data_IF_763271866791
#
_entry.id   IF_763271866791
#
_cell.length_a   1.000
_cell.length_b   1.000
_cell.length_c   1.000
_cell.angle_alpha   90.00
_cell.angle_beta   90.00
_cell.angle_gamma   90.00
#
_symmetry.space_group_name_H-M   'P 1'
#
loop_
_entity.id
_entity.type
_entity.pdbx_description
1 polymer ?
#
# COMPACT_ATOMS: atom_id res chain seq x y z
N UNK A 1 -9.07 45.98 6.05
CA UNK A 1 -8.03 45.27 6.58
C UNK A 1 -8.57 43.57 6.63
N UNK A 2 -8.02 42.66 5.69
CA UNK A 2 -8.51 41.43 5.65
C UNK A 2 -7.82 40.16 6.91
N UNK A 3 -8.51 39.95 8.36
CA UNK A 3 -7.85 39.05 8.58
C UNK A 3 -7.66 37.51 8.19
N UNK A 4 -6.69 37.41 8.56
CA UNK A 4 -6.11 35.36 7.81
C UNK A 4 -6.59 34.91 8.83
N UNK A 5 -7.16 33.97 9.67
CA UNK A 5 -7.01 32.81 10.22
C UNK A 5 -5.93 31.87 9.58
N UNK A 6 -4.98 31.75 10.63
CA UNK A 6 -4.14 30.71 10.09
C UNK A 6 -4.57 29.30 10.81
N UNK A 7 -4.22 28.39 10.55
CA UNK A 7 -4.83 27.48 11.63
C UNK A 7 -3.49 26.32 11.36
N UNK A 8 -2.72 26.69 12.76
CA UNK A 8 -1.43 26.11 13.35
C UNK A 8 -1.72 24.57 13.70
N UNK A 9 -1.67 23.42 13.11
CA UNK A 9 -2.13 21.80 13.25
C UNK A 9 -0.56 21.46 13.33
N UNK A 10 -0.29 20.62 14.53
CA UNK A 10 0.54 20.32 15.15
C UNK A 10 0.42 18.71 14.08
N UNK A 11 1.42 18.62 13.55
CA UNK A 11 1.64 17.24 12.42
C UNK A 11 1.72 16.01 13.46
N UNK A 12 2.22 15.73 14.64
CA UNK A 12 3.09 14.95 15.21
C UNK A 12 1.75 14.39 16.51
N UNK A 13 1.81 13.36 16.59
CA UNK A 13 1.34 12.85 17.65
C UNK A 13 2.05 11.97 18.41
N UNK A 14 2.43 12.21 19.80
CA UNK A 14 3.34 11.56 20.59
C UNK A 14 2.50 10.30 21.13
N UNK A 15 3.30 9.06 21.23
CA UNK A 15 3.05 7.65 21.63
C UNK A 15 4.17 7.49 22.99
N UNK A 16 4.46 8.44 24.24
CA UNK A 16 5.92 7.90 24.43
C UNK A 16 6.94 8.58 24.17
N UNK A 17 7.88 7.88 24.20
CA UNK A 17 9.14 8.41 23.26
C UNK A 17 8.92 8.26 21.86
N UNK A 18 7.86 8.04 21.29
CA UNK A 18 7.23 7.47 20.08
C UNK A 18 6.95 8.43 19.61
N UNK A 19 7.17 9.54 18.19
CA UNK A 19 6.43 10.85 17.99
C UNK A 19 6.44 10.17 16.45
N UNK A 20 4.98 10.02 15.49
CA UNK A 20 3.97 9.77 14.59
C UNK A 20 4.29 10.57 13.79
N UNK A 21 3.71 10.84 12.59
CA UNK A 21 3.38 11.53 12.13
C UNK A 21 1.71 11.56 11.54
N UNK A 22 0.40 12.77 12.03
CA UNK A 22 -0.46 12.34 11.65
C UNK A 22 -1.02 12.08 10.17
N UNK A 23 0.16 12.65 9.16
CA UNK A 23 0.28 11.60 8.25
C UNK A 23 0.18 10.59 7.75
N UNK A 24 1.08 10.05 8.39
CA UNK A 24 1.25 8.58 8.48
C UNK A 24 0.36 7.59 9.33
N UNK A 25 -0.74 8.25 10.05
CA UNK A 25 -1.87 7.92 10.64
C UNK A 25 -2.84 7.38 9.58
N UNK A 26 -3.03 8.84 8.45
CA UNK A 26 -3.93 9.28 7.74
C UNK A 26 -3.92 8.35 6.83
N UNK A 27 -2.43 7.72 6.48
CA UNK A 27 -2.22 6.71 5.36
C UNK A 27 -2.42 5.70 5.59
N UNK A 28 -2.42 4.73 6.94
CA UNK A 28 -2.26 3.66 7.52
C UNK A 28 -4.33 3.57 7.64
N UNK A 29 -4.92 4.38 8.14
CA UNK A 29 -5.92 4.76 7.99
C UNK A 29 -6.75 4.00 6.26
N UNK A 30 -6.64 4.99 5.61
CA UNK A 30 -7.18 5.14 4.06
C UNK A 30 -6.62 3.71 3.80
N UNK A 31 -5.06 3.05 3.89
CA UNK A 31 -4.71 1.53 3.27
C UNK A 31 -5.60 0.88 4.03
N UNK A 32 -6.05 0.85 5.64
CA UNK A 32 -7.03 -0.07 6.04
C UNK A 32 -8.37 -0.07 5.47
N UNK A 33 -9.15 0.93 5.38
CA UNK A 33 -10.17 1.48 4.60
C UNK A 33 -10.15 0.15 3.04
N UNK A 34 -9.26 0.96 2.58
CA UNK A 34 -9.06 0.23 0.94
C UNK A 34 -9.24 -1.57 0.90
N UNK A 35 -8.29 -1.81 2.01
CA UNK A 35 -8.11 -3.25 2.60
C UNK A 35 -9.71 -3.58 2.75
N UNK A 36 -10.28 -3.29 3.84
CA UNK A 36 -11.42 -3.49 4.24
C UNK A 36 -12.58 -3.49 2.57
N UNK A 37 -12.27 -2.29 2.06
CA UNK A 37 -13.56 -2.09 1.24
C UNK A 37 -13.30 -3.55 -0.07
N UNK A 38 -11.89 -3.97 -0.56
CA UNK A 38 -11.62 -5.02 -1.01
C UNK A 38 -12.20 -6.38 -0.71
N UNK A 39 -11.72 -6.23 0.42
CA UNK A 39 -12.40 -7.43 1.25
C UNK A 39 -14.23 -7.71 1.13
N UNK A 40 -14.70 -6.54 1.32
CA UNK A 40 -16.34 -6.75 1.21
C UNK A 40 -16.30 -6.70 -0.60
N UNK A 41 -15.55 -6.38 -1.27
CA UNK A 41 -15.93 -6.60 -3.01
C UNK A 41 -15.64 -8.09 -3.41
N UNK A 42 -14.43 -8.59 -2.69
CA UNK A 42 -14.12 -9.83 -3.00
C UNK A 42 -15.37 -10.90 -2.40
N UNK A 43 -15.88 -10.88 -1.33
CA UNK A 43 -17.19 -11.42 -0.74
C UNK A 43 -18.43 -11.12 -1.63
N UNK A 44 -18.57 -10.12 -2.00
CA UNK A 44 -20.00 -9.88 -2.88
C UNK A 44 -19.57 -10.49 -4.50
N UNK A 45 -18.80 -10.56 -4.69
CA UNK A 45 -18.68 -10.93 -6.13
C UNK A 45 -18.59 -12.22 -6.68
N UNK A 46 -19.49 -13.29 -6.99
CA UNK A 46 -19.27 -14.67 -7.26
C UNK A 46 -18.83 -14.86 -8.09
N UNK A 47 -17.72 -15.69 -8.46
CA UNK A 47 -16.92 -16.28 -9.12
C UNK A 47 -18.05 -16.92 -10.79
N UNK A 48 -17.03 -16.63 -11.89
CA UNK A 48 -18.06 -17.36 -12.88
C UNK A 48 -17.16 -18.37 -12.91
N UNK A 49 -18.14 -19.72 -13.23
CA UNK A 49 -17.54 -20.80 -12.61
C UNK A 49 -18.35 -21.96 -12.84
N UNK A 50 -17.52 -23.09 -14.01
CA UNK A 50 -18.61 -24.34 -13.72
C UNK A 50 -19.35 -24.94 -13.04
N UNK A 51 -18.56 -24.83 -11.87
CA UNK A 51 -19.11 -25.53 -10.34
C UNK A 51 -20.14 -25.05 -9.84
N UNK A 52 -20.84 -25.80 -8.93
CA UNK A 52 -21.88 -25.17 -8.32
C UNK A 52 -21.82 -25.73 -7.03
N UNK A 53 -21.30 -24.90 -5.87
CA UNK A 53 -21.90 -23.54 -5.93
C UNK A 53 -20.33 -23.21 -6.56
N UNK A 54 -20.21 -21.59 -7.44
CA UNK A 54 -19.12 -21.10 -7.59
C UNK A 54 -18.35 -20.70 -6.03
N UNK A 55 -16.75 -21.07 -6.56
CA UNK A 55 -15.85 -20.80 -5.30
C UNK A 55 -15.37 -19.60 -5.43
N UNK A 56 -15.98 -18.91 -4.39
CA UNK A 56 -15.90 -17.18 -3.96
C UNK A 56 -14.47 -17.10 -3.71
N UNK A 57 -13.70 -15.92 -4.19
CA UNK A 57 -12.96 -15.76 -4.00
C UNK A 57 -12.24 -15.83 -3.04
N UNK A 58 -11.27 -16.60 -2.35
CA UNK A 58 -10.86 -17.35 -1.06
C UNK A 58 -11.12 -15.39 0.22
N UNK A 59 -11.97 -15.03 0.71
CA UNK A 59 -11.81 -14.26 1.80
C UNK A 59 -10.46 -14.74 2.71
N UNK A 60 -10.03 -15.82 2.52
CA UNK A 60 -8.78 -16.45 3.46
C UNK A 60 -7.38 -16.01 2.74
N UNK A 61 -7.61 -15.81 1.70
CA UNK A 61 -6.40 -15.55 0.54
C UNK A 61 -5.57 -13.98 0.34
N UNK A 62 -7.01 -13.28 0.81
CA UNK A 62 -6.68 -11.99 1.57
C UNK A 62 -5.22 -11.23 2.01
N UNK A 63 -5.39 -11.85 3.23
CA UNK A 63 -4.25 -11.24 4.05
C UNK A 63 -2.69 -11.80 3.45
N UNK A 64 -2.83 -12.99 2.80
CA UNK A 64 -1.57 -13.56 1.71
C UNK A 64 -1.29 -12.20 0.89
N UNK A 65 -2.33 -11.91 0.28
CA UNK A 65 -1.71 -11.08 -0.92
C UNK A 65 -1.47 -9.82 -0.43
N UNK A 66 -2.11 -9.56 0.46
CA UNK A 66 -1.72 -8.10 1.03
C UNK A 66 0.16 -8.38 1.83
N UNK A 67 -0.03 -9.47 2.53
CA UNK A 67 1.38 -9.66 3.17
C UNK A 67 2.45 -10.04 2.10
N UNK A 68 2.20 -10.26 0.85
CA UNK A 68 2.72 -9.62 -0.72
C UNK A 68 3.04 -8.60 -1.14
N UNK A 69 2.07 -7.56 -1.11
CA UNK A 69 1.65 -6.41 -1.42
C UNK A 69 2.42 -5.32 -0.67
N UNK A 70 2.40 -5.98 0.22
CA UNK A 70 2.99 -4.99 1.50
C UNK A 70 4.46 -4.28 1.51
N UNK A 71 5.68 -5.59 1.69
CA UNK A 71 6.87 -5.77 1.43
C UNK A 71 7.32 -5.00 -0.30
N UNK A 72 6.70 -5.98 -0.58
CA UNK A 72 6.39 -5.13 -2.02
C UNK A 72 6.54 -3.89 -2.53
N UNK A 73 5.65 -3.37 -1.83
CA UNK A 73 5.37 -1.47 -1.92
C UNK A 73 6.65 -1.04 -1.06
N UNK A 74 6.94 -1.27 -0.52
CA UNK A 74 7.95 -1.29 0.68
C UNK A 74 9.59 -0.74 0.37
N UNK A 75 9.64 -2.34 -0.56
CA UNK A 75 10.92 -2.39 -1.55
C UNK A 75 11.13 -1.30 -2.68
N UNK A 76 9.53 -1.41 -3.32
CA UNK A 76 9.72 -0.61 -4.81
C UNK A 76 10.10 0.70 -4.50
N UNK A 77 9.16 1.22 -3.55
CA UNK A 77 9.69 2.52 -3.07
C UNK A 77 10.76 2.98 -2.62
N UNK A 78 11.33 2.62 -1.94
CA UNK A 78 12.56 2.14 -1.79
C UNK A 78 13.71 2.35 -2.48
N UNK A 79 14.03 1.36 -3.73
CA UNK A 79 14.41 1.61 -4.72
C UNK A 79 14.00 2.78 -5.87
N UNK A 80 12.80 3.36 -5.57
CA UNK A 80 12.52 4.53 -5.95
C UNK A 80 13.48 5.79 -5.98
N UNK A 81 13.46 5.68 -4.68
CA UNK A 81 13.72 6.80 -3.81
C UNK A 81 15.25 7.00 -4.11
N UNK A 82 15.86 5.55 -3.57
CA UNK A 82 17.59 5.10 -3.99
C UNK A 82 18.08 5.88 -5.55
N UNK A 83 17.05 5.59 -6.77
CA UNK A 83 16.99 5.42 -7.84
C UNK A 83 17.49 6.87 -7.97
N UNK A 84 16.16 8.01 -7.43
CA UNK A 84 16.55 9.51 -7.65
C UNK A 84 17.35 9.82 -6.55
N UNK A 85 17.99 9.57 -5.84
CA UNK A 85 19.21 9.96 -5.58
C UNK A 85 20.24 9.17 -5.41
N UNK A 86 20.73 8.67 -6.65
CA UNK A 86 21.91 7.72 -6.65
C UNK A 86 23.32 8.53 -6.21
N UNK A 87 23.02 9.37 -6.73
CA UNK A 87 24.73 10.69 -6.43
C UNK A 87 24.67 10.34 -4.69
N UNK A 88 24.28 10.53 -4.11
CA UNK A 88 24.42 10.52 -2.74
C UNK A 88 24.35 8.82 -1.81
N UNK A 89 23.86 7.59 -2.43
CA UNK A 89 23.82 6.19 -2.16
C UNK A 89 24.69 5.77 -2.79
N UNK A 90 25.55 6.54 -3.86
CA UNK A 90 27.06 5.64 -4.37
C UNK A 90 27.99 6.14 -3.47
N UNK A 91 27.81 7.09 -2.76
CA UNK A 91 28.87 7.74 -1.70
C UNK A 91 28.57 7.13 -0.61
N UNK A 92 27.50 6.37 0.25
CA UNK A 92 26.75 5.74 0.81
C UNK A 92 26.37 5.03 1.39
N UNK A 93 26.76 3.38 0.51
CA UNK A 93 25.88 2.32 0.07
C UNK A 93 25.25 1.58 1.22
N UNK A 94 25.61 1.69 2.76
CA UNK A 94 24.93 1.06 3.74
C UNK A 94 23.63 2.03 4.27
N UNK A 95 23.73 3.08 3.82
CA UNK A 95 22.45 4.09 4.16
C UNK A 95 21.28 3.32 3.04
N UNK A 96 21.69 2.62 2.18
CA UNK A 96 20.58 2.34 1.47
C UNK A 96 19.38 1.45 2.40
N UNK A 97 20.63 0.21 3.26
CA UNK A 97 19.41 -0.60 4.06
C UNK A 97 18.33 0.30 4.74
N UNK A 98 19.08 1.51 5.77
CA UNK A 98 18.71 2.25 6.86
C UNK A 98 17.71 2.73 6.38
N UNK A 99 16.27 2.59 7.10
CA UNK A 99 14.88 2.43 6.52
C UNK A 99 14.95 4.26 7.75
N UNK A 100 15.62 4.23 8.73
CA UNK A 100 15.70 5.40 9.34
C UNK A 100 16.25 6.91 8.39
N UNK A 101 17.04 6.50 7.47
CA UNK A 101 17.22 7.43 6.76
C UNK A 101 16.49 7.70 5.23
N UNK A 102 15.89 8.80 4.81
CA UNK A 102 15.55 9.09 3.40
C UNK A 102 13.92 8.97 3.50
N UNK A 103 13.30 9.17 1.98
CA UNK A 103 12.04 8.51 1.96
C UNK A 103 11.73 7.27 1.05
N UNK A 104 10.45 6.96 0.86
CA UNK A 104 9.83 6.10 -0.05
C UNK A 104 9.34 6.60 -1.49
N UNK A 105 9.79 6.34 -2.51
CA UNK A 105 8.69 6.92 -3.84
C UNK A 105 7.70 6.02 -4.32
N UNK A 106 6.70 6.67 -4.70
CA UNK A 106 5.43 6.45 -4.96
C UNK A 106 5.54 5.64 -6.19
N UNK A 107 6.19 6.06 -7.00
CA UNK A 107 6.59 5.43 -8.48
C UNK A 107 6.86 4.45 -8.99
N UNK A 108 7.31 3.62 -7.88
CA UNK A 108 8.32 1.99 -7.74
C UNK A 108 7.33 1.27 -6.51
N UNK A 109 7.21 2.08 -5.74
CA UNK A 109 6.18 1.31 -4.81
C UNK A 109 4.85 0.75 -5.53
N UNK A 110 3.63 1.73 -6.41
CA UNK A 110 2.83 0.54 -6.40
C UNK A 110 2.97 -0.85 -7.55
N UNK A 111 4.09 -0.48 -8.20
CA UNK A 111 4.35 -1.96 -9.17
C UNK A 111 5.01 -2.73 -8.14
N UNK A 112 5.94 -2.13 -7.82
CA UNK A 112 6.37 -3.35 -6.54
C UNK A 112 5.56 -4.08 -5.51
N UNK A 113 4.39 -3.04 -5.38
CA UNK A 113 3.16 -4.34 -4.49
C UNK A 113 2.51 -4.84 -5.36
N UNK A 114 2.44 -4.39 -6.90
CA UNK A 114 1.48 -5.34 -7.34
C UNK A 114 1.94 -6.84 -7.68
N UNK A 115 3.92 -6.28 -7.76
CA UNK A 115 4.48 -7.26 -8.36
C UNK A 115 4.85 -8.65 -6.89
N UNK A 116 5.07 -7.82 -5.81
CA UNK A 116 5.11 -8.80 -4.75
C UNK A 116 3.68 -9.77 -4.21
N UNK A 117 2.13 -8.89 -4.75
CA UNK A 117 1.14 -9.67 -4.46
C UNK A 117 0.85 -10.52 -5.68
N UNK A 118 1.28 -10.32 -6.70
CA UNK A 118 1.65 -11.67 -8.22
C UNK A 118 2.01 -12.57 -7.68
N UNK A 119 3.43 -12.83 -6.92
CA UNK A 119 4.22 -13.20 -6.60
C UNK A 119 3.67 -14.57 -5.42
N UNK A 120 2.98 -14.16 -4.57
CA UNK A 120 2.58 -14.53 -3.38
C UNK A 120 0.83 -15.41 -4.08
N UNK A 121 0.20 -14.71 -4.88
CA UNK A 121 -0.83 -15.27 -5.50
C UNK A 121 -0.69 -16.71 -6.32
N UNK A 122 0.88 -16.47 -7.08
CA UNK A 122 1.42 -17.59 -8.02
C UNK A 122 1.66 -19.01 -6.90
N UNK A 123 2.23 -18.56 -5.64
CA UNK A 123 2.75 -19.76 -5.52
C UNK A 123 1.51 -20.29 -4.48
N UNK A 124 0.39 -19.54 -4.74
CA UNK A 124 -1.32 -19.74 -3.75
C UNK A 124 -2.27 -20.48 -4.80
N UNK A 125 -1.65 -20.82 -6.08
CA UNK A 125 -2.76 -20.55 -7.36
C UNK A 125 -3.35 -19.70 -7.39
N UNK A 126 -3.73 -18.78 -7.03
CA UNK A 126 -4.53 -17.50 -7.03
C UNK A 126 -4.89 -16.92 -7.78
N UNK A 127 -6.17 -16.61 -8.02
CA UNK A 127 -7.07 -16.10 -9.49
C UNK A 127 -6.49 -14.35 -9.65
N UNK A 128 -5.45 -14.23 -9.88
CA UNK A 128 -4.54 -12.58 -9.69
C UNK A 128 -5.47 -12.09 -10.65
N UNK A 129 -5.80 -12.20 -11.86
CA UNK A 129 -6.50 -11.01 -12.31
C UNK A 129 -7.74 -10.82 -11.92
N UNK A 130 -8.25 -11.56 -11.51
CA UNK A 130 -10.03 -11.25 -10.75
C UNK A 130 -9.53 -10.38 -9.84
N UNK A 131 -8.66 -10.46 -8.61
CA UNK A 131 -7.71 -9.60 -7.71
C UNK A 131 -7.23 -8.37 -7.84
N UNK A 132 -6.98 -8.46 -9.28
CA UNK A 132 -6.50 -7.20 -9.77
C UNK A 132 -7.81 -6.03 -10.14
N UNK A 133 -8.92 -7.25 -10.56
CA UNK A 133 -9.91 -6.01 -11.20
C UNK A 133 -10.67 -5.66 -10.25
N UNK A 134 -11.13 -6.54 -8.72
CA UNK A 134 -11.73 -5.88 -7.67
C UNK A 134 -10.70 -4.75 -6.75
N UNK A 135 -9.40 -5.13 -6.69
CA UNK A 135 -8.65 -4.17 -5.65
C UNK A 135 -8.24 -2.86 -6.87
N UNK A 136 -9.12 -2.56 -8.23
CA UNK A 136 -9.24 -1.37 -8.72
C UNK A 136 -9.62 0.00 -8.36
N UNK A 137 -10.93 -0.23 -7.80
CA UNK A 137 -11.84 0.62 -6.89
C UNK A 137 -10.93 0.81 -5.48
N UNK A 138 -10.52 0.35 -4.41
CA UNK A 138 -9.91 0.32 -3.57
C UNK A 138 -8.76 1.61 -3.83
N UNK A 139 -8.04 1.13 -5.13
CA UNK A 139 -6.62 1.26 -5.22
C UNK A 139 -7.03 2.82 -5.87
N UNK A 140 -7.91 3.38 -6.50
CA UNK A 140 -8.71 4.67 -7.47
C UNK A 140 -8.88 5.38 -5.67
N UNK A 141 -9.46 4.70 -4.69
CA UNK A 141 -9.83 5.45 -3.84
C UNK A 141 -9.30 5.76 -2.73
N UNK A 142 -7.83 4.94 -2.73
CA UNK A 142 -6.70 5.33 -1.67
C UNK A 142 -5.68 6.75 -2.36
N UNK A 143 -5.90 6.61 -3.55
CA UNK A 143 -4.83 7.54 -4.57
C UNK A 143 -5.43 8.76 -4.56
N UNK A 144 -6.88 8.74 -4.57
CA UNK A 144 -7.65 9.85 -4.59
C UNK A 144 -7.77 10.83 -2.89
N UNK A 145 -7.57 9.69 -2.00
CA UNK A 145 -8.15 9.86 -0.38
C UNK A 145 -6.73 10.65 -0.15
N UNK A 146 -5.31 9.98 -1.19
CA UNK A 146 -3.94 10.10 -0.36
C UNK A 146 -3.23 12.05 -0.83
N UNK A 147 -4.02 12.45 -1.36
CA UNK A 147 -3.82 14.11 -1.67
C UNK A 147 -4.55 14.59 -0.69
#
# INVERSE_FOLDING_TARGET
MTAVITFEFDPLVYFGDVSVRLQTLAIVAVVFIALVVLARIAQLTPAASPYVPPPSLRAAELPFLVLGMIPGAVLGGRLDYVLSHLDFYVAHPASILDPTQGALGLGLAVPGAILGATFIGDLMDAQIDRWMHAATLPALLALGLGK
#
